data_IF_461449535943
#
_entry.id   IF_461449535943
#
_cell.length_a   1.000
_cell.length_b   1.000
_cell.length_c   1.000
_cell.angle_alpha   90.00
_cell.angle_beta   90.00
_cell.angle_gamma   90.00
#
_symmetry.space_group_name_H-M   'P 1'
#
loop_
_entity.id
_entity.type
_entity.pdbx_description
1 polymer ?
#
# COMPACT_ATOMS: atom_id res chain seq x y z
N UNK A 1 12.45 -14.19 -7.51
CA UNK A 1 12.58 -14.75 -9.11
C UNK A 1 11.59 -15.59 -9.44
N UNK A 2 11.98 -17.06 -8.57
CA UNK A 2 10.93 -18.44 -8.60
C UNK A 2 9.67 -18.23 -9.14
N UNK A 3 8.87 -17.63 -8.07
CA UNK A 3 7.15 -17.14 -8.52
C UNK A 3 6.86 -16.40 -9.74
N UNK A 4 7.81 -15.45 -10.26
CA UNK A 4 7.59 -14.26 -11.00
C UNK A 4 7.94 -15.57 -12.53
N UNK A 5 9.00 -16.51 -12.37
CA UNK A 5 9.20 -17.61 -13.64
C UNK A 5 7.83 -18.28 -13.44
N UNK A 6 7.56 -18.77 -12.61
CA UNK A 6 6.11 -19.81 -12.53
C UNK A 6 5.05 -19.10 -12.93
N UNK A 7 4.61 -17.74 -12.52
CA UNK A 7 3.37 -16.83 -13.08
C UNK A 7 3.73 -16.54 -14.79
N UNK A 8 5.13 -16.43 -15.45
CA UNK A 8 5.07 -16.40 -16.65
C UNK A 8 4.75 -17.57 -17.58
N UNK A 9 5.19 -18.54 -17.30
CA UNK A 9 4.68 -20.02 -17.49
C UNK A 9 3.36 -20.00 -17.57
N UNK A 10 2.83 -19.81 -16.71
CA UNK A 10 1.18 -19.85 -16.63
C UNK A 10 0.36 -19.30 -17.31
N UNK A 11 1.35 -18.13 -17.76
CA UNK A 11 0.76 -16.91 -18.85
C UNK A 11 0.70 -17.23 -20.39
N UNK A 12 2.25 -17.97 -20.42
CA UNK A 12 2.25 -18.27 -21.74
C UNK A 12 1.75 -19.32 -22.32
N UNK A 13 1.33 -20.59 -21.51
CA UNK A 13 0.06 -21.37 -21.26
C UNK A 13 -0.89 -21.20 -22.18
N UNK A 14 -2.18 -19.77 -22.00
CA UNK A 14 -2.83 -18.65 -22.20
C UNK A 14 -2.80 -19.23 -24.01
N UNK A 15 -1.97 -18.78 -24.66
CA UNK A 15 -1.58 -19.60 -26.03
C UNK A 15 -1.63 -17.94 -27.15
N UNK A 16 -1.53 -17.09 -26.12
CA UNK A 16 -1.57 -15.47 -26.79
C UNK A 16 -0.12 -15.03 -27.59
N UNK A 17 0.21 -14.80 -28.28
CA UNK A 17 1.33 -14.10 -28.61
C UNK A 17 2.37 -13.30 -28.19
N UNK A 18 1.56 -12.21 -27.66
CA UNK A 18 1.45 -11.06 -27.50
C UNK A 18 2.04 -11.13 -25.76
N UNK A 19 1.89 -12.55 -25.06
CA UNK A 19 1.78 -12.42 -23.40
C UNK A 19 3.55 -12.38 -23.36
N UNK A 20 4.09 -13.06 -23.61
CA UNK A 20 5.48 -12.68 -23.35
C UNK A 20 6.11 -11.87 -23.50
N UNK A 21 5.89 -10.96 -24.55
CA UNK A 21 6.29 -9.22 -24.41
C UNK A 21 5.85 -8.52 -23.50
N UNK A 22 4.23 -8.70 -23.37
CA UNK A 22 3.88 -7.68 -22.28
C UNK A 22 4.17 -7.87 -21.27
N UNK A 23 4.25 -9.06 -20.58
CA UNK A 23 5.45 -9.40 -19.11
C UNK A 23 6.13 -8.65 -19.15
N UNK A 24 7.58 -9.07 -20.24
CA UNK A 24 8.65 -8.40 -20.07
C UNK A 24 8.59 -7.07 -19.91
N UNK A 25 7.49 -6.38 -20.64
CA UNK A 25 7.72 -5.10 -20.60
C UNK A 25 7.09 -4.47 -18.96
N UNK A 26 6.05 -5.03 -18.84
CA UNK A 26 5.84 -4.54 -17.25
C UNK A 26 7.13 -5.18 -15.78
N UNK A 27 7.15 -6.24 -16.42
CA UNK A 27 8.29 -6.72 -15.60
C UNK A 27 9.48 -5.69 -15.16
N UNK A 28 10.01 -5.34 -16.73
CA UNK A 28 10.91 -3.98 -16.91
C UNK A 28 10.51 -2.82 -16.12
N UNK A 29 9.14 -2.27 -16.23
CA UNK A 29 8.77 -1.40 -15.67
C UNK A 29 9.02 -1.52 -14.05
N UNK A 30 8.24 -3.06 -13.56
CA UNK A 30 8.68 -2.81 -12.17
C UNK A 30 9.80 -2.91 -11.41
N UNK A 31 11.19 -3.24 -12.22
CA UNK A 31 12.17 -3.50 -11.89
C UNK A 31 12.95 -2.00 -12.08
N UNK A 32 12.39 -1.11 -12.80
CA UNK A 32 12.80 0.52 -12.77
C UNK A 32 11.93 1.10 -11.79
N UNK A 33 11.07 0.91 -11.99
CA UNK A 33 10.35 1.59 -10.69
C UNK A 33 10.61 1.26 -9.13
N UNK A 34 10.88 -0.01 -8.90
CA UNK A 34 11.67 -0.41 -7.67
C UNK A 34 13.66 -0.15 -7.62
N UNK A 35 14.11 -0.11 -9.00
CA UNK A 35 16.32 0.33 -8.61
C UNK A 35 16.00 2.08 -8.47
N UNK A 36 14.33 2.72 -8.96
CA UNK A 36 14.74 4.31 -8.42
C UNK A 36 14.88 4.82 -6.99
N UNK A 37 14.24 3.88 -5.90
CA UNK A 37 14.32 3.87 -4.79
C UNK A 37 13.65 5.16 -4.22
N UNK A 38 13.30 6.12 -5.15
CA UNK A 38 12.78 7.62 -4.72
C UNK A 38 10.82 8.07 -5.33
N UNK A 39 10.28 6.99 -6.17
CA UNK A 39 9.14 7.10 -6.61
C UNK A 39 8.51 6.51 -6.24
N UNK A 40 7.74 6.81 -4.69
CA UNK A 40 6.18 5.71 -4.09
C UNK A 40 5.21 5.85 -4.98
N UNK A 41 5.29 6.43 -6.15
CA UNK A 41 3.54 6.20 -6.86
C UNK A 41 3.92 5.53 -7.92
N UNK A 42 5.06 3.89 -7.96
CA UNK A 42 4.82 3.44 -9.22
C UNK A 42 5.02 1.43 -8.53
N UNK A 43 5.25 1.12 -7.58
CA UNK A 43 5.28 -0.18 -6.94
C UNK A 43 4.14 -0.72 -7.42
N UNK A 44 2.78 -1.10 -6.96
CA UNK A 44 1.80 -1.26 -6.99
C UNK A 44 0.96 -1.20 -8.22
N UNK A 45 0.93 -0.36 -8.28
CA UNK A 45 0.40 0.17 -9.80
C UNK A 45 0.21 -1.04 -11.14
N UNK A 46 1.53 -1.26 -11.18
CA UNK A 46 2.06 -2.20 -12.29
C UNK A 46 1.98 -3.66 -12.13
N UNK A 47 1.31 -4.13 -10.87
CA UNK A 47 1.17 -5.62 -11.09
C UNK A 47 -0.36 -5.50 -11.62
N UNK A 48 -1.51 -4.35 -10.98
CA UNK A 48 -2.51 -4.47 -11.49
C UNK A 48 -2.65 -4.31 -13.13
N UNK A 49 -1.59 -3.28 -13.71
CA UNK A 49 -1.49 -3.05 -15.30
C UNK A 49 -1.35 -4.15 -15.63
N UNK A 50 -0.46 -5.16 -15.38
CA UNK A 50 0.14 -6.59 -16.11
C UNK A 50 -1.23 -7.42 -16.52
N UNK A 51 -1.85 -7.57 -14.96
CA UNK A 51 -3.62 -8.44 -14.55
C UNK A 51 -4.17 -7.66 -16.49
N UNK A 52 -4.59 -6.40 -16.08
CA UNK A 52 -5.38 -5.48 -17.03
C UNK A 52 -5.19 -5.96 -17.99
N UNK A 53 -4.14 -5.75 -18.77
CA UNK A 53 -3.53 -5.47 -20.10
C UNK A 53 -3.75 -7.15 -20.29
N UNK A 54 -3.17 -8.60 -19.86
CA UNK A 54 -3.74 -9.65 -19.80
C UNK A 54 -5.24 -9.89 -20.21
N UNK A 55 -5.89 -9.35 -19.67
CA UNK A 55 -7.26 -9.68 -19.94
C UNK A 55 -7.64 -8.84 -21.24
N UNK A 56 -7.12 -7.79 -21.47
CA UNK A 56 -7.60 -6.89 -22.55
C UNK A 56 -7.13 -7.30 -23.77
N UNK A 57 -6.15 -8.17 -23.72
CA UNK A 57 -6.07 -9.50 -24.69
C UNK A 57 -6.78 -10.23 -24.91
N UNK A 58 -7.52 -11.33 -24.13
CA UNK A 58 -8.55 -11.92 -24.79
C UNK A 58 -9.92 -11.08 -24.57
N UNK A 59 -10.32 -10.23 -24.22
CA UNK A 59 -11.47 -9.01 -23.94
C UNK A 59 -11.72 -8.57 -25.17
N UNK A 60 -12.74 -8.63 -25.97
CA UNK A 60 -13.22 -7.61 -27.09
C UNK A 60 -13.66 -5.97 -26.83
N UNK A 61 -13.62 -5.90 -25.22
CA UNK A 61 -13.28 -4.51 -25.11
C UNK A 61 -12.08 -4.28 -25.11
N UNK A 62 -11.90 -3.11 -25.69
CA UNK A 62 -10.32 -2.16 -25.47
C UNK A 62 -10.37 -1.06 -24.81
N UNK A 63 -11.18 -0.54 -24.36
CA UNK A 63 -11.36 0.51 -23.35
C UNK A 63 -9.73 0.71 -22.69
N UNK A 64 -9.35 1.73 -22.96
CA UNK A 64 -8.38 1.97 -22.39
C UNK A 64 -8.81 2.32 -20.38
N UNK A 65 -8.69 1.28 -19.73
CA UNK A 65 -8.56 1.34 -18.02
C UNK A 65 -6.86 1.54 -17.56
N UNK A 66 -5.91 2.26 -18.18
CA UNK A 66 -5.02 2.05 -17.86
C UNK A 66 -4.68 2.95 -16.63
N UNK A 67 -5.13 4.38 -16.63
CA UNK A 67 -5.16 5.08 -15.38
C UNK A 67 -6.20 4.88 -14.44
N UNK A 68 -6.80 3.88 -14.56
CA UNK A 68 -7.93 4.08 -13.49
C UNK A 68 -7.46 2.97 -12.46
N UNK A 69 -6.63 2.13 -13.64
CA UNK A 69 -5.81 0.73 -12.99
C UNK A 69 -4.85 1.04 -12.25
N UNK A 70 -3.75 2.23 -12.43
CA UNK A 70 -2.57 2.85 -12.12
C UNK A 70 -3.03 3.32 -10.72
N UNK A 71 -3.96 4.07 -10.37
CA UNK A 71 -4.83 4.87 -9.39
C UNK A 71 -4.97 4.06 -8.73
N UNK A 72 -5.56 2.90 -8.85
CA UNK A 72 -6.13 2.05 -8.21
C UNK A 72 -5.46 0.88 -7.04
N UNK A 73 -3.98 0.92 -7.73
CA UNK A 73 -3.05 0.23 -7.31
C UNK A 73 -2.17 1.64 -6.78
N UNK A 74 -2.25 2.37 -6.88
CA UNK A 74 -1.49 3.88 -5.51
C UNK A 74 -2.91 3.60 -4.30
N UNK A 75 -3.89 3.79 -4.91
CA UNK A 75 -5.16 3.87 -3.81
C UNK A 75 -4.56 2.68 -2.58
N UNK A 76 -4.53 1.82 -3.26
CA UNK A 76 -4.09 -0.02 -2.15
C UNK A 76 -3.09 0.90 -1.48
N UNK A 77 -1.97 1.23 -2.16
CA UNK A 77 -0.72 1.44 -1.49
C UNK A 77 -0.35 2.31 -0.80
N UNK A 78 -1.57 3.59 -0.79
CA UNK A 78 -1.60 4.45 0.13
C UNK A 78 -2.20 4.17 1.27
N UNK A 79 -3.13 3.35 0.97
CA UNK A 79 -3.86 3.09 2.15
C UNK A 79 -3.09 2.08 3.22
N UNK A 80 -2.51 0.79 2.27
CA UNK A 80 -1.43 0.18 3.51
C UNK A 80 -0.34 1.14 4.00
N UNK A 81 0.31 1.87 3.49
CA UNK A 81 1.40 2.80 3.92
C UNK A 81 0.42 3.23 5.32
N UNK A 82 -0.82 3.88 4.67
CA UNK A 82 -1.12 4.67 6.01
C UNK A 82 -1.60 3.85 7.41
N UNK A 83 -2.21 2.95 7.39
CA UNK A 83 -2.69 1.59 8.42
C UNK A 83 -1.37 1.70 8.80
N UNK A 84 -0.26 1.13 8.36
CA UNK A 84 0.69 0.74 8.72
C UNK A 84 1.27 1.57 10.10
N UNK A 85 1.16 3.01 9.83
CA UNK A 85 1.48 4.36 10.70
C UNK A 85 0.60 4.11 11.76
N UNK A 86 -1.17 4.44 11.65
CA UNK A 86 -2.11 4.08 12.35
C UNK A 86 -2.65 3.43 13.41
N UNK A 87 -2.05 1.82 13.04
CA UNK A 87 -2.22 1.13 13.92
C UNK A 87 -1.42 0.67 14.99
N UNK A 88 -1.55 1.83 15.98
CA UNK A 88 -1.22 2.21 17.05
C UNK A 88 -1.78 1.66 18.60
N UNK A 89 -2.99 1.56 18.42
CA UNK A 89 -4.09 1.04 19.34
C UNK A 89 -3.99 -0.47 19.84
N UNK A 90 -3.02 -0.82 18.99
CA UNK A 90 -3.08 -2.88 19.25
C UNK A 90 -2.09 -2.88 19.85
N UNK A 91 -1.32 -1.74 20.39
CA UNK A 91 -0.30 -1.40 21.10
C UNK A 91 -0.54 -1.09 22.60
N UNK A 92 -1.70 -0.15 22.94
CA UNK A 92 -1.73 0.82 23.70
C UNK A 92 -3.23 -0.01 24.39
N UNK A 93 -3.90 -0.52 24.27
CA UNK A 93 -5.41 -1.39 24.52
C UNK A 93 -4.67 -2.67 25.26
N UNK A 94 -3.69 -2.89 25.58
CA UNK A 94 -3.56 -4.04 26.33
C UNK A 94 -3.45 -3.87 27.90
N UNK A 95 -4.34 -3.91 29.08
CA UNK A 95 -4.83 -3.14 30.04
C UNK A 95 -4.10 -4.59 30.73
N UNK A 96 -3.04 -3.91 31.96
CA UNK A 96 -2.76 -4.82 32.61
C UNK A 96 -3.54 -6.23 33.08
N UNK A 97 -3.12 -7.30 32.55
CA UNK A 97 -3.50 -8.71 32.64
C UNK A 97 -3.91 -8.38 33.80
N UNK A 98 -5.89 -7.69 33.69
CA UNK A 98 -6.70 -8.32 34.43
C UNK A 98 -7.81 -7.58 34.22
N UNK A 99 -8.92 -8.36 33.21
CA UNK A 99 -10.49 -7.85 33.38
C UNK A 99 -11.45 -8.92 32.31
N UNK A 100 -12.41 -9.20 33.18
CA UNK A 100 -13.56 -10.32 31.89
C UNK A 100 -14.15 -9.10 30.72
N UNK A 101 -14.19 -10.09 29.41
CA UNK A 101 -14.81 -9.58 28.80
C UNK A 101 -14.64 -8.87 27.79
N UNK A 102 -13.87 -8.62 26.54
CA UNK A 102 -15.19 -9.32 25.89
C UNK A 102 -14.33 -9.43 24.21
N UNK A 103 -13.98 -10.45 24.10
CA UNK A 103 -13.88 -11.54 22.82
C UNK A 103 -13.06 -11.01 21.64
N UNK A 104 -11.66 -10.81 22.14
CA UNK A 104 -10.76 -11.36 21.46
C UNK A 104 -9.63 -12.07 22.06
N UNK A 105 -10.04 -13.57 22.22
CA UNK A 105 -8.97 -14.63 22.42
C UNK A 105 -8.12 -14.78 21.07
N UNK A 106 -7.24 -14.28 21.64
CA UNK A 106 -5.78 -15.17 21.22
C UNK A 106 -4.28 -14.71 21.48
N UNK A 107 -3.58 -15.50 21.62
CA UNK A 107 -2.74 -15.96 22.51
C UNK A 107 -1.95 -15.43 23.27
N UNK A 108 -1.11 -15.12 24.05
CA UNK A 108 0.22 -13.99 24.35
C UNK A 108 1.24 -14.33 23.66
N UNK A 109 1.18 -15.15 23.05
CA UNK A 109 2.73 -15.35 22.10
C UNK A 109 2.13 -14.24 20.82
N UNK A 110 1.05 -14.33 20.46
CA UNK A 110 0.43 -13.39 19.24
C UNK A 110 0.81 -11.75 19.56
N UNK A 111 0.57 -11.75 20.54
CA UNK A 111 0.67 -10.11 21.33
C UNK A 111 2.30 -9.63 20.99
N UNK A 112 3.12 -10.56 21.07
CA UNK A 112 4.68 -9.91 21.17
C UNK A 112 5.28 -10.67 19.38
N UNK A 113 4.06 -11.11 18.87
CA UNK A 113 4.53 -10.86 17.47
C UNK A 113 3.74 -9.24 16.41
N UNK A 114 2.50 -9.03 17.22
CA UNK A 114 2.02 -8.09 16.42
C UNK A 114 3.14 -6.77 17.03
N UNK A 115 3.75 -6.85 17.93
CA UNK A 115 4.87 -5.41 18.10
C UNK A 115 6.01 -5.55 17.13
N UNK A 116 6.41 -6.57 16.90
CA UNK A 116 7.31 -7.00 16.00
C UNK A 116 7.18 -6.37 14.68
N UNK A 117 5.88 -5.95 14.01
CA UNK A 117 5.50 -5.99 13.07
C UNK A 117 4.40 -4.57 12.98
N UNK A 118 4.37 -3.91 13.88
CA UNK A 118 4.09 -2.26 14.09
C UNK A 118 5.29 -1.47 13.58
N UNK A 119 4.73 -0.61 12.40
CA UNK A 119 5.36 0.13 11.38
C UNK A 119 6.56 -0.40 10.56
N UNK A 120 6.85 -1.11 9.98
CA UNK A 120 7.75 -2.02 9.10
C UNK A 120 8.36 -1.35 8.25
N UNK A 121 7.58 -0.21 7.75
CA UNK A 121 8.16 0.31 6.87
C UNK A 121 9.17 1.48 7.17
N UNK A 122 9.23 1.71 8.51
CA UNK A 122 9.78 2.36 9.31
C UNK A 122 11.27 1.81 9.66
N UNK A 123 11.06 0.04 9.79
CA UNK A 123 12.61 -0.53 10.09
C UNK A 123 12.52 -1.04 8.48
N UNK A 124 12.01 -1.03 7.42
CA UNK A 124 12.24 -0.86 6.34
C UNK A 124 13.78 0.08 5.71
N UNK A 125 13.09 1.08 6.17
CA UNK A 125 13.68 2.99 5.99
C UNK A 125 12.58 3.04 4.40
N UNK A 126 11.81 2.83 4.51
CA UNK A 126 10.31 2.48 3.11
C UNK A 126 9.80 4.21 3.04
N UNK A 127 9.96 4.75 1.71
CA UNK A 127 10.19 6.04 1.92
C UNK A 127 8.28 6.42 1.06
N UNK A 128 7.75 5.83 2.31
CA UNK A 128 5.87 6.36 1.83
C UNK A 128 5.38 7.78 2.10
N UNK A 129 4.93 8.07 1.01
CA UNK A 129 3.98 9.06 1.40
C UNK A 129 4.07 10.32 2.24
N UNK A 130 3.78 9.85 3.68
CA UNK A 130 3.55 10.90 4.72
C UNK A 130 5.18 10.86 5.09
N UNK A 131 6.50 10.05 4.91
CA UNK A 131 7.56 9.92 5.29
C UNK A 131 8.15 11.37 3.99
N UNK A 132 7.79 11.09 2.96
CA UNK A 132 8.10 12.30 2.07
C UNK A 132 7.70 13.45 2.09
N UNK A 133 6.25 13.50 2.56
CA UNK A 133 5.35 14.58 3.16
C UNK A 133 6.43 15.58 4.21
N UNK A 134 6.82 14.55 5.51
CA UNK A 134 7.33 14.89 6.69
C UNK A 134 8.89 15.50 5.91
N UNK A 135 9.41 14.99 5.35
CA UNK A 135 10.51 15.40 4.87
C UNK A 135 10.89 16.98 4.20
N UNK A 136 9.59 17.33 3.90
CA UNK A 136 9.96 18.61 3.17
C UNK A 136 9.20 19.59 3.79
N UNK A 137 8.36 18.85 5.62
CA UNK A 137 8.53 20.54 6.50
C UNK A 137 9.42 20.68 7.28
N UNK A 138 9.54 21.74 7.94
CA UNK A 138 10.70 22.14 9.27
C UNK A 138 10.34 21.18 10.40
N UNK A 139 11.70 20.50 10.21
CA UNK A 139 11.69 19.69 11.57
C UNK A 139 11.81 18.47 10.97
N UNK A 140 11.41 17.93 9.94
CA UNK A 140 11.64 16.39 9.05
C UNK A 140 12.84 16.02 9.02
N UNK A 141 13.86 16.42 9.76
CA UNK A 141 15.21 15.68 9.88
C UNK A 141 15.24 14.61 10.46
N UNK A 142 14.29 15.08 11.29
CA UNK A 142 14.29 14.00 12.45
C UNK A 142 13.45 12.30 12.18
N UNK A 143 12.10 12.95 11.35
CA UNK A 143 11.93 11.65 10.38
C UNK A 143 12.99 10.72 9.80
N UNK A 144 13.70 11.60 9.03
CA UNK A 144 14.51 11.05 8.18
C UNK A 144 16.20 10.34 8.91
N UNK A 145 16.26 11.35 9.67
CA UNK A 145 17.19 10.22 10.97
C UNK A 145 16.91 9.38 11.32
N UNK A 146 15.78 9.22 12.04
CA UNK A 146 15.18 7.84 12.41
C UNK A 146 14.58 6.94 11.38
N UNK A 147 14.42 7.44 10.14
CA UNK A 147 13.79 5.99 8.95
C UNK A 147 15.60 5.74 8.37
N UNK A 148 16.35 6.09 8.60
CA UNK A 148 18.02 6.14 8.33
C UNK A 148 18.22 4.76 9.56
N UNK A 149 18.08 4.85 10.48
CA UNK A 149 18.56 3.97 11.20
C UNK A 149 17.96 2.27 11.46
N UNK A 150 17.14 2.17 10.18
CA UNK A 150 15.86 1.28 10.26
C UNK A 150 15.66 0.31 11.54
N UNK A 151 15.26 1.52 12.46
CA UNK A 151 15.27 0.93 13.89
C UNK A 151 14.07 -0.14 13.82
N UNK A 152 14.17 -1.42 15.09
CA UNK A 152 13.12 -1.89 15.44
C UNK A 152 12.87 -1.84 17.06
N UNK A 153 13.07 -0.84 17.77
CA UNK A 153 12.92 -0.10 18.87
C UNK A 153 11.21 0.00 18.52
N UNK A 154 9.90 -0.13 19.54
CA UNK A 154 9.25 0.22 19.46
C UNK A 154 8.78 1.42 19.62
N UNK A 155 9.79 2.30 20.79
CA UNK A 155 9.31 3.47 21.72
C UNK A 155 10.29 4.55 20.31
N UNK A 156 10.73 4.55 19.71
CA UNK A 156 11.03 5.17 18.50
C UNK A 156 10.21 5.12 17.03
N UNK A 157 10.02 4.41 16.86
CA UNK A 157 8.62 4.07 16.00
C UNK A 157 7.77 4.66 16.54
N UNK A 158 6.98 4.96 17.76
CA UNK A 158 6.13 5.58 18.49
C UNK A 158 6.39 7.08 18.12
N UNK A 159 7.70 7.43 18.81
CA UNK A 159 8.17 9.03 18.84
C UNK A 159 8.36 9.33 17.11
N UNK A 160 8.47 8.57 15.94
CA UNK A 160 8.57 8.88 14.76
C UNK A 160 6.84 9.40 14.21
N UNK A 161 6.13 8.33 14.28
CA UNK A 161 4.87 8.67 14.37
C UNK A 161 4.17 9.91 14.86
N UNK A 162 4.65 10.15 16.46
CA UNK A 162 4.35 11.51 17.29
C UNK A 162 4.35 12.67 16.07
N UNK A 163 5.79 12.54 15.93
CA UNK A 163 6.35 13.62 14.78
C UNK A 163 5.54 13.90 13.75
N UNK A 164 5.52 12.33 12.80
CA UNK A 164 4.63 12.47 11.63
C UNK A 164 3.25 13.30 11.73
N UNK A 165 2.41 13.13 12.95
CA UNK A 165 1.24 13.68 13.16
C UNK A 165 1.54 15.28 12.99
N UNK A 166 2.44 15.87 14.02
CA UNK A 166 2.84 16.87 14.79
C UNK A 166 3.44 17.85 13.41
N UNK A 167 3.68 16.92 12.20
CA UNK A 167 3.92 17.64 11.02
C UNK A 167 2.66 17.54 10.01
N UNK A 168 1.42 17.48 10.67
CA UNK A 168 0.14 17.20 9.74
C UNK A 168 0.29 15.92 8.53
N UNK A 169 1.58 15.38 8.63
CA UNK A 169 1.91 14.31 7.36
C UNK A 169 0.95 13.11 7.40
N UNK A 170 0.15 12.46 8.82
CA UNK A 170 -0.67 11.56 8.69
C UNK A 170 -2.20 12.33 7.93
N UNK A 171 -2.44 13.25 8.37
CA UNK A 171 -3.76 13.89 8.03
C UNK A 171 -3.53 14.75 6.41
N UNK A 172 -2.17 14.96 6.08
CA UNK A 172 -2.24 14.95 4.81
C UNK A 172 -2.34 13.60 4.01
N UNK A 173 -1.68 12.27 4.34
CA UNK A 173 -2.02 11.21 3.72
C UNK A 173 -3.22 10.84 3.59
N UNK A 174 -4.14 10.88 4.55
CA UNK A 174 -5.64 10.47 4.39
C UNK A 174 -5.86 11.58 3.93
N UNK A 175 -6.16 13.13 3.59
CA UNK A 175 -6.85 13.92 2.63
C UNK A 175 -6.53 13.14 1.70
N UNK A 176 -5.04 12.78 0.87
CA UNK A 176 -5.08 12.18 -0.41
C UNK A 176 -5.71 11.07 -0.91
N UNK A 177 -5.70 9.95 0.52
CA UNK A 177 -6.75 8.60 -0.14
C UNK A 177 -8.22 8.93 -0.72
N UNK A 178 -8.53 10.03 0.34
CA UNK A 178 -10.39 10.85 0.16
C UNK A 178 -10.07 11.09 -1.39
N UNK A 179 -9.22 12.16 -1.57
CA UNK A 179 -9.59 12.89 -2.96
C UNK A 179 -9.19 11.39 -4.18
N UNK A 180 -8.30 10.90 -3.91
CA UNK A 180 -7.91 9.26 -4.97
C UNK A 180 -9.12 8.44 -4.69
N UNK A 181 -9.98 8.50 -4.09
CA UNK A 181 -11.06 7.85 -3.60
C UNK A 181 -12.15 8.17 -4.37
N UNK A 182 -12.64 9.65 -4.72
CA UNK A 182 -13.36 10.31 -4.78
C UNK A 182 -13.63 9.97 -6.56
N UNK A 183 -12.04 10.33 -6.65
CA UNK A 183 -11.62 10.19 -8.70
C UNK A 183 -12.01 8.57 -8.80
N UNK A 184 -11.49 7.89 -7.85
CA UNK A 184 -11.97 6.79 -8.44
C UNK A 184 -13.03 5.82 -8.97
N UNK A 185 -14.47 6.41 -7.36
CA UNK A 185 -14.88 6.44 -7.81
C UNK A 185 -16.24 6.77 -9.50
N UNK A 186 -16.03 8.15 -9.23
CA UNK A 186 -16.24 8.78 -10.78
C UNK A 186 -15.91 8.41 -11.94
N UNK A 187 -14.27 7.53 -11.57
CA UNK A 187 -14.03 6.72 -13.18
C UNK A 187 -14.79 5.45 -13.22
N UNK A 188 -15.32 4.95 -11.84
CA UNK A 188 -15.15 3.45 -12.50
C UNK A 188 -16.99 3.64 -12.86
N UNK A 189 -17.50 4.95 -12.58
CA UNK A 189 -18.96 4.99 -12.79
C UNK A 189 -19.15 5.70 -14.34
N UNK A 190 -17.88 6.28 -14.89
CA UNK A 190 -18.16 6.78 -16.17
C UNK A 190 -17.50 5.48 -17.04
N UNK A 191 -17.14 4.35 -16.58
CA UNK A 191 -16.75 3.44 -17.18
C UNK A 191 -18.27 2.34 -17.22
N UNK A 192 -19.07 2.70 -16.96
CA UNK A 192 -20.25 2.05 -16.90
C UNK A 192 -20.56 1.03 -15.32
N UNK A 193 -19.73 1.46 -14.54
CA UNK A 193 -20.16 0.89 -12.93
C UNK A 193 -19.48 -0.05 -12.50
N UNK A 194 -19.47 -0.68 -11.22
CA UNK A 194 -18.60 -1.65 -11.44
C UNK A 194 -19.22 -1.97 -9.70
N UNK A 195 -20.00 -2.40 -9.46
CA UNK A 195 -20.85 -2.84 -7.98
C UNK A 195 -19.43 -4.00 -6.83
N UNK A 196 -18.85 -5.08 -7.60
CA UNK A 196 -17.97 -5.47 -6.52
C UNK A 196 -16.68 -4.38 -6.75
N UNK A 197 -16.33 -4.07 -7.68
CA UNK A 197 -14.59 -2.94 -7.45
C UNK A 197 -15.08 -2.02 -6.50
N UNK A 198 -16.63 -1.26 -6.30
CA UNK A 198 -16.64 -0.36 -5.44
C UNK A 198 -16.74 -0.80 -4.29
N UNK A 199 -17.62 -1.81 -4.13
CA UNK A 199 -17.75 -2.80 -2.68
C UNK A 199 -16.44 -2.72 -2.07
N UNK A 200 -15.29 -3.28 -2.87
CA UNK A 200 -14.09 -3.17 -1.87
C UNK A 200 -13.12 -2.21 -1.73
N UNK A 201 -13.26 -1.42 -2.69
CA UNK A 201 -13.47 0.34 -2.44
C UNK A 201 -14.12 0.49 -1.08
N UNK A 202 -15.31 0.56 -0.22
CA UNK A 202 -16.19 0.54 0.60
C UNK A 202 -15.34 0.04 1.57
N UNK A 203 -15.24 -1.32 1.27
CA UNK A 203 -13.78 -2.17 2.20
C UNK A 203 -13.09 -1.50 3.39
N UNK A 204 -12.53 -0.81 2.45
CA UNK A 204 -10.96 0.13 2.41
C UNK A 204 -10.88 1.57 3.31
N UNK A 205 -12.60 2.23 3.01
CA UNK A 205 -12.64 3.38 3.42
C UNK A 205 -13.54 3.24 5.04
N UNK A 206 -14.17 1.86 5.43
CA UNK A 206 -15.01 2.08 6.44
C UNK A 206 -13.26 2.24 8.03
N UNK A 207 -12.08 2.10 7.57
CA UNK A 207 -11.02 2.36 8.32
C UNK A 207 -10.20 3.42 8.21
N UNK A 208 -10.87 4.74 6.98
CA UNK A 208 -9.94 5.95 7.29
C UNK A 208 -10.47 6.70 8.25
#
# INVERSE_FOLDING_TARGET
MHVMTLCLEKLLSLGHPMIGKLYCENFLENIRGQGKEIYWREQTGNMFNLAYKVMQLFSNDKRDFTKLVKNLGLYFQLCDDYWNLVNIEALEELPDANIHNKSYKNNTKDVKAETRYFCEDLTEGKFTLPIIHAAQQEGGEVVLNILRQRTRDPDRKKFCVSVLESLGSIKYTRDQIIELEKWLRNEINNFGGNPELSAIIDEMTLYL
#
